data_IF_403328538994
#
_entry.id   IF_403328538994
#
_cell.length_a   1.000
_cell.length_b   1.000
_cell.length_c   1.000
_cell.angle_alpha   90.00
_cell.angle_beta   90.00
_cell.angle_gamma   90.00
#
_symmetry.space_group_name_H-M   'P 1'
#
loop_
_entity.id
_entity.type
_entity.pdbx_description
1 polymer ?
#
# COMPACT_ATOMS: atom_id res chain seq x y z
N UNK A 1 -2.00 -13.30 -8.52
CA UNK A 1 -3.81 -12.49 -7.89
C UNK A 1 -4.65 -13.52 -9.08
N UNK A 2 -5.32 -14.33 -8.22
CA UNK A 2 -6.34 -15.59 -8.44
C UNK A 2 -7.21 -14.43 -9.27
N UNK A 3 -8.23 -15.25 -10.18
CA UNK A 3 -9.20 -14.21 -10.95
C UNK A 3 -10.42 -14.14 -10.27
N UNK A 4 -10.80 -14.61 -9.27
CA UNK A 4 -11.86 -14.25 -7.91
C UNK A 4 -11.34 -13.14 -7.56
N UNK A 5 -9.85 -12.86 -7.12
CA UNK A 5 -9.67 -11.89 -6.96
C UNK A 5 -9.52 -10.24 -7.43
N UNK A 6 -9.40 -10.69 -8.68
CA UNK A 6 -9.54 -9.53 -10.06
C UNK A 6 -10.87 -8.90 -10.09
N UNK A 7 -11.57 -10.02 -10.31
CA UNK A 7 -12.84 -9.89 -10.20
C UNK A 7 -14.06 -9.41 -9.19
N UNK A 8 -13.60 -9.60 -7.81
CA UNK A 8 -14.08 -8.73 -6.67
C UNK A 8 -13.79 -7.28 -6.67
N UNK A 9 -12.32 -7.15 -6.95
CA UNK A 9 -11.50 -5.74 -6.86
C UNK A 9 -12.69 -4.88 -8.28
N UNK A 10 -12.49 -5.27 -9.34
CA UNK A 10 -13.73 -4.75 -10.43
C UNK A 10 -14.92 -4.25 -10.02
N UNK A 11 -15.78 -5.25 -9.65
CA UNK A 11 -16.79 -4.90 -8.95
C UNK A 11 -17.01 -3.86 -7.45
N UNK A 12 -15.96 -4.08 -7.36
CA UNK A 12 -15.30 -2.91 -5.34
C UNK A 12 -15.51 -1.70 -6.55
N UNK A 13 -14.84 -1.30 -7.54
CA UNK A 13 -14.75 -0.17 -7.96
C UNK A 13 -15.94 0.17 -9.19
N UNK A 14 -16.02 -0.43 -9.48
CA UNK A 14 -17.61 -0.07 -10.35
C UNK A 14 -18.53 -0.06 -9.49
N UNK A 15 -18.99 -0.55 -7.94
CA UNK A 15 -20.12 0.14 -6.58
C UNK A 15 -19.49 1.06 -6.23
N UNK A 16 -18.25 2.10 -6.86
CA UNK A 16 -17.58 3.31 -6.20
C UNK A 16 -17.47 3.19 -4.37
N UNK A 17 -16.93 1.43 -4.74
CA UNK A 17 -16.07 1.03 -2.89
C UNK A 17 -15.01 1.36 -3.39
N UNK A 18 -14.43 1.41 -1.83
CA UNK A 18 -12.28 1.33 -2.20
C UNK A 18 -11.99 0.24 -1.46
N UNK A 19 -10.64 -0.18 -2.39
CA UNK A 19 -9.87 -1.18 -1.94
C UNK A 19 -8.87 -1.01 -0.98
N UNK A 20 -9.35 -1.84 0.60
CA UNK A 20 -8.17 -1.41 1.37
C UNK A 20 -6.98 -3.01 1.19
N UNK A 21 -5.88 -2.23 0.97
CA UNK A 21 -4.41 -3.19 0.55
C UNK A 21 -4.13 -3.39 2.78
N UNK A 22 -3.86 -4.75 2.76
CA UNK A 22 -3.05 -5.23 3.98
C UNK A 22 -1.74 -5.62 4.07
N UNK A 23 -1.35 -4.91 4.01
CA UNK A 23 0.18 -4.91 3.81
C UNK A 23 1.17 -4.71 2.40
N UNK A 24 2.20 -3.91 2.27
CA UNK A 24 3.09 -3.36 1.32
C UNK A 24 3.14 -4.46 0.48
N UNK A 25 3.51 -6.03 0.65
CA UNK A 25 3.44 -6.59 -0.33
C UNK A 25 1.90 -7.00 -1.01
N UNK A 26 0.51 -6.78 -0.62
CA UNK A 26 -0.45 -7.06 -1.21
C UNK A 26 -0.44 -5.52 -2.47
N UNK A 27 -0.19 -4.47 -1.53
CA UNK A 27 -0.22 -3.10 -2.49
C UNK A 27 1.02 -3.35 -3.92
N UNK A 28 2.00 -3.68 -3.54
CA UNK A 28 3.16 -3.64 -4.85
C UNK A 28 2.02 -4.63 -5.52
N UNK A 29 1.71 -6.11 -5.55
CA UNK A 29 1.09 -7.26 -6.14
C UNK A 29 -0.19 -6.37 -7.40
N UNK A 30 -0.94 -5.92 -6.52
CA UNK A 30 -2.41 -4.99 -6.95
C UNK A 30 -1.64 -4.16 -8.18
N UNK A 31 -0.56 -2.79 -7.70
CA UNK A 31 -0.20 -2.01 -8.49
C UNK A 31 0.54 -2.43 -10.01
N UNK A 32 1.19 -3.33 -9.58
CA UNK A 32 2.03 -4.52 -10.73
C UNK A 32 0.84 -4.80 -11.74
N UNK A 33 -0.24 -5.60 -10.90
CA UNK A 33 -0.80 -6.13 -11.94
C UNK A 33 -1.95 -4.92 -12.79
N UNK A 34 -1.82 -4.17 -11.99
CA UNK A 34 -2.48 -2.77 -12.84
C UNK A 34 -1.97 -2.04 -14.13
N UNK A 35 -0.27 -1.78 -13.49
CA UNK A 35 0.57 -1.50 -14.62
C UNK A 35 1.20 -2.53 -15.70
N UNK A 36 0.31 -3.70 -15.69
CA UNK A 36 0.48 -4.54 -16.45
C UNK A 36 -0.47 -4.73 -17.20
N UNK A 37 -1.76 -3.52 -17.29
CA UNK A 37 -2.57 -3.52 -18.15
C UNK A 37 -4.05 -4.05 -17.48
N UNK A 38 -4.43 -3.68 -16.45
CA UNK A 38 -5.21 -3.72 -15.59
C UNK A 38 -5.73 -4.90 -14.86
N UNK A 39 -6.97 -4.92 -13.62
CA UNK A 39 -7.28 -6.11 -13.22
C UNK A 39 -7.47 -7.39 -13.52
N UNK A 40 -6.87 -8.34 -13.57
CA UNK A 40 -7.06 -9.60 -14.30
C UNK A 40 -6.36 -10.44 -13.61
N UNK A 41 -7.01 -11.86 -13.97
CA UNK A 41 -5.71 -13.39 -13.46
C UNK A 41 -4.37 -13.04 -13.40
N UNK A 42 -3.58 -13.01 -12.83
CA UNK A 42 -2.33 -12.33 -12.88
C UNK A 42 -1.35 -13.69 -12.14
N UNK A 43 -0.40 -13.69 -12.66
CA UNK A 43 1.04 -15.02 -11.98
C UNK A 43 2.00 -14.34 -12.60
N UNK A 44 3.06 -14.49 -11.36
CA UNK A 44 4.26 -13.69 -12.09
C UNK A 44 5.37 -13.16 -10.62
N UNK A 45 6.20 -12.34 -10.94
CA UNK A 45 7.11 -11.65 -10.14
C UNK A 45 7.26 -10.29 -10.41
N UNK A 46 7.11 -9.51 -9.43
CA UNK A 46 6.94 -7.97 -9.71
C UNK A 46 8.65 -7.80 -9.25
N UNK A 47 9.07 -6.41 -9.86
CA UNK A 47 10.10 -5.29 -9.64
C UNK A 47 9.73 -3.94 -9.49
N UNK A 48 8.42 -3.85 -8.78
CA UNK A 48 7.89 -2.40 -8.92
C UNK A 48 8.39 -1.82 -7.87
N UNK A 49 8.97 -0.84 -7.81
CA UNK A 49 9.54 0.12 -7.01
C UNK A 49 8.86 1.26 -6.89
N UNK A 50 7.40 1.18 -6.10
CA UNK A 50 7.04 2.68 -6.22
C UNK A 50 7.32 3.93 -5.44
N UNK A 51 7.71 4.93 -5.86
CA UNK A 51 8.39 5.82 -5.14
C UNK A 51 8.11 7.11 -6.28
N UNK A 52 7.74 8.51 -5.67
CA UNK A 52 7.48 9.59 -6.17
C UNK A 52 7.96 9.70 -7.79
N UNK A 53 7.98 10.46 -8.53
CA UNK A 53 5.99 10.54 -9.04
C UNK A 53 5.42 9.15 -8.86
N UNK A 54 4.39 8.57 -8.04
CA UNK A 54 3.54 7.44 -8.69
C UNK A 54 2.02 7.50 -8.50
N UNK A 55 1.38 7.05 -9.14
CA UNK A 55 -0.27 7.15 -9.14
C UNK A 55 -1.05 6.15 -8.73
N UNK A 56 -1.42 5.73 -7.53
CA UNK A 56 -1.90 4.43 -7.25
C UNK A 56 -3.05 4.07 -8.05
N UNK A 57 -2.99 2.79 -8.89
CA UNK A 57 -4.53 2.73 -9.38
C UNK A 57 -5.65 1.97 -8.94
N UNK A 58 -4.86 1.24 -8.18
CA UNK A 58 -6.43 0.19 -7.48
C UNK A 58 -6.25 0.65 -6.02
N UNK A 59 -5.01 0.71 -5.05
CA UNK A 59 -5.24 0.86 -3.94
C UNK A 59 -5.97 1.99 -3.01
N UNK A 60 -7.01 2.11 -2.78
CA UNK A 60 -7.55 3.39 -1.44
C UNK A 60 -6.94 3.56 -0.48
N UNK A 61 -7.03 2.40 -0.08
CA UNK A 61 -6.58 2.78 1.65
C UNK A 61 -5.71 1.21 1.87
N UNK A 62 -4.56 1.53 2.52
CA UNK A 62 -3.76 0.82 3.34
C UNK A 62 -3.33 1.06 4.58
N UNK A 63 -3.55 -0.37 5.44
CA UNK A 63 -2.98 -0.97 6.57
C UNK A 63 -1.72 -1.56 5.90
N UNK A 64 -0.62 -0.82 7.09
CA UNK A 64 0.56 -1.45 7.68
C UNK A 64 1.53 -1.17 8.20
N UNK A 65 2.41 -2.08 9.21
CA UNK A 65 3.20 -1.80 9.74
C UNK A 65 4.07 -0.27 10.15
N UNK A 66 4.33 -0.06 10.76
CA UNK A 66 5.39 1.43 11.05
C UNK A 66 6.55 0.62 10.75
N UNK A 67 7.43 1.00 9.71
CA UNK A 67 8.72 0.87 8.87
C UNK A 67 9.97 1.72 9.10
N UNK A 68 11.09 0.77 9.49
CA UNK A 68 12.18 1.65 9.87
C UNK A 68 12.43 2.87 9.01
N UNK A 69 13.46 4.12 9.73
CA UNK A 69 13.75 5.04 9.04
C UNK A 69 14.60 4.16 7.18
N UNK A 70 14.81 5.08 6.11
CA UNK A 70 15.75 5.25 5.24
C UNK A 70 15.31 3.72 4.47
N UNK A 71 14.37 2.87 5.06
CA UNK A 71 13.88 1.61 4.52
C UNK A 71 12.92 2.01 3.03
N UNK A 72 12.75 1.20 1.88
CA UNK A 72 11.74 1.22 1.06
C UNK A 72 10.51 1.35 1.05
N UNK A 73 10.23 0.29 1.92
CA UNK A 73 8.31 0.65 2.86
C UNK A 73 8.21 2.03 3.27
N UNK A 74 9.37 2.57 3.85
CA UNK A 74 8.80 3.86 3.91
C UNK A 74 8.31 4.90 2.84
N UNK A 75 9.48 4.30 1.57
CA UNK A 75 9.13 5.33 0.60
C UNK A 75 8.07 4.99 -0.06
N UNK A 76 7.60 3.94 -0.26
CA UNK A 76 6.52 3.45 -0.93
C UNK A 76 5.13 4.15 0.13
N UNK A 77 5.44 4.33 1.60
CA UNK A 77 4.48 4.41 2.51
C UNK A 77 4.46 5.96 1.89
N UNK A 78 5.42 6.86 2.04
CA UNK A 78 5.56 8.40 1.80
C UNK A 78 4.66 8.84 0.37
N UNK A 79 5.10 7.90 -0.50
CA UNK A 79 4.82 8.20 -1.94
C UNK A 79 3.00 7.71 -2.15
N UNK A 80 2.20 6.77 -1.14
CA UNK A 80 0.89 6.79 -0.65
C UNK A 80 0.24 8.06 0.24
N UNK A 81 0.64 8.48 0.98
CA UNK A 81 0.35 9.46 1.95
C UNK A 81 0.64 10.64 2.19
N UNK A 82 1.91 11.05 0.67
CA UNK A 82 2.56 12.33 1.00
C UNK A 82 4.01 11.99 2.22
N UNK A 83 4.87 12.60 1.89
CA UNK A 83 6.01 12.56 3.19
C UNK A 83 6.08 13.25 3.92
N UNK A 84 5.46 14.27 4.00
CA UNK A 84 5.39 15.20 4.95
C UNK A 84 4.53 14.97 6.29
N UNK A 85 3.65 14.33 5.96
CA UNK A 85 2.63 13.30 6.46
C UNK A 85 2.59 12.47 6.92
N UNK A 86 3.30 11.35 6.69
CA UNK A 86 3.98 10.11 7.09
C UNK A 86 5.33 10.72 8.47
N UNK A 87 6.22 11.76 7.88
CA UNK A 87 7.07 11.91 8.80
C UNK A 87 6.63 13.17 9.85
N UNK A 88 5.60 13.14 10.11
CA UNK A 88 4.83 13.93 11.35
C UNK A 88 3.97 12.76 12.03
N UNK A 89 3.19 12.02 10.93
CA UNK A 89 3.01 10.34 11.69
C UNK A 89 4.15 9.41 12.38
N UNK A 90 4.81 9.67 12.00
CA UNK A 90 5.96 8.82 12.47
C UNK A 90 6.66 9.17 14.13
N UNK A 91 6.79 10.89 14.19
CA UNK A 91 6.97 11.20 15.12
C UNK A 91 6.11 11.19 16.06
N UNK A 92 4.74 11.51 15.64
CA UNK A 92 3.96 11.65 16.86
C UNK A 92 3.79 9.50 17.57
N UNK A 93 4.25 8.92 16.86
CA UNK A 93 4.35 7.69 16.88
C UNK A 93 5.20 7.18 17.73
N UNK A 94 6.70 7.62 17.74
CA UNK A 94 7.55 7.85 18.55
C UNK A 94 7.38 8.75 19.77
N UNK A 95 7.32 9.55 19.82
CA UNK A 95 6.45 10.47 21.17
C UNK A 95 5.25 9.58 22.02
N UNK A 96 4.83 8.84 21.52
CA UNK A 96 3.42 7.65 22.41
C UNK A 96 3.82 6.63 21.99
N UNK A 97 5.22 6.24 21.57
CA UNK A 97 5.68 4.82 22.12
C UNK A 97 4.64 3.97 21.99
N UNK A 98 4.73 3.81 20.69
CA UNK A 98 4.16 2.83 19.40
C UNK A 98 5.28 2.23 19.03
N UNK A 99 4.84 1.03 19.21
CA UNK A 99 5.66 -0.44 18.69
C UNK A 99 6.03 -0.32 17.19
N UNK A 100 7.22 -0.57 16.76
CA UNK A 100 7.76 -0.65 15.64
C UNK A 100 8.14 -1.61 14.90
N UNK A 101 7.94 -2.03 13.70
CA UNK A 101 8.39 -3.06 12.67
C UNK A 101 7.52 -4.22 12.44
N UNK A 102 7.84 -5.69 12.94
CA UNK A 102 6.82 -6.87 12.32
C UNK A 102 6.20 -7.37 13.32
N UNK A 103 6.06 -7.21 14.70
CA UNK A 103 5.48 -7.58 15.91
C UNK A 103 5.28 -6.10 16.61
N UNK A 104 5.38 -5.17 15.59
CA UNK A 104 4.52 -3.53 16.69
C UNK A 104 3.20 -2.96 15.72
N UNK A 105 2.80 -2.03 16.72
CA UNK A 105 1.37 -1.58 16.46
C UNK A 105 1.43 -1.39 14.62
N UNK A 106 0.26 -1.44 14.36
CA UNK A 106 -0.17 -0.62 12.51
C UNK A 106 -0.42 0.65 12.91
N UNK A 107 -0.31 1.24 11.01
CA UNK A 107 -0.93 2.57 10.86
C UNK A 107 -1.67 2.17 9.51
N UNK A 108 -2.83 2.49 9.70
CA UNK A 108 -4.53 3.06 8.59
C UNK A 108 -4.24 3.83 7.81
N UNK A 109 -4.21 4.22 6.17
CA UNK A 109 -3.79 5.63 6.22
C UNK A 109 -5.39 5.70 4.90
N UNK A 110 -6.11 6.42 5.06
CA UNK A 110 -6.94 6.74 4.38
C UNK A 110 -7.40 7.98 3.16
#
# INVERSE_FOLDING_TARGET
LPQETAEKLLATRERGGRVVSVGTTSTRTLEAVASAGGLRKWEGETDIFIRPPYEFQVVDVLLTNFHLPKSTLLVLLSTFAGRELVLKAYAEAVKEKYRFFSYGDAMLVL
#
